data_IF_863957129872
#
_entry.id   IF_863957129872
#
_cell.length_a   1.000
_cell.length_b   1.000
_cell.length_c   1.000
_cell.angle_alpha   90.00
_cell.angle_beta   90.00
_cell.angle_gamma   90.00
#
_symmetry.space_group_name_H-M   'P 1'
#
loop_
_entity.id
_entity.type
_entity.pdbx_description
1 polymer ?
#
# COMPACT_ATOMS: atom_id res chain seq x y z
N UNK A 1 -12.37 -4.98 -27.81
CA UNK A 1 -12.34 -4.76 -25.97
C UNK A 1 -12.86 -5.47 -25.21
N UNK A 2 -12.26 -5.95 -24.22
CA UNK A 2 -12.52 -6.68 -22.98
C UNK A 2 -13.61 -6.59 -21.99
N UNK A 3 -14.95 -6.71 -21.76
CA UNK A 3 -15.60 -6.03 -20.71
C UNK A 3 -15.09 -4.99 -19.92
N UNK A 4 -14.09 -5.51 -19.38
CA UNK A 4 -13.30 -4.94 -17.70
C UNK A 4 -13.13 -3.68 -18.92
N UNK A 5 -12.55 -3.20 -20.19
CA UNK A 5 -12.08 -1.93 -20.60
C UNK A 5 -12.75 -1.25 -20.74
N UNK A 6 -14.29 -1.59 -21.12
CA UNK A 6 -14.89 -0.74 -21.52
C UNK A 6 -15.79 0.19 -20.15
N UNK A 7 -15.90 -0.62 -19.12
CA UNK A 7 -16.24 -0.53 -17.51
C UNK A 7 -14.98 0.39 -17.34
N UNK A 8 -13.53 0.38 -17.32
CA UNK A 8 -12.42 1.35 -16.57
C UNK A 8 -12.54 2.57 -17.74
N UNK A 9 -13.02 2.34 -18.88
CA UNK A 9 -13.19 3.98 -19.63
C UNK A 9 -14.11 4.65 -19.00
N UNK A 10 -15.42 4.07 -19.39
CA UNK A 10 -16.26 4.69 -18.22
C UNK A 10 -15.96 5.34 -17.21
N UNK A 11 -15.31 4.41 -16.14
CA UNK A 11 -15.07 5.66 -15.43
C UNK A 11 -13.81 6.49 -14.93
N UNK A 12 -13.15 6.47 -15.97
CA UNK A 12 -12.47 7.20 -16.45
C UNK A 12 -12.70 8.14 -17.18
N UNK A 13 -14.02 8.16 -18.23
CA UNK A 13 -14.13 9.53 -19.01
C UNK A 13 -14.81 10.04 -18.23
N UNK A 14 -15.69 9.73 -17.02
CA UNK A 14 -16.13 10.42 -15.97
C UNK A 14 -15.27 10.81 -14.70
N UNK A 15 -14.04 10.50 -14.78
CA UNK A 15 -12.98 10.89 -13.76
C UNK A 15 -12.49 12.52 -14.91
N UNK A 16 -12.52 12.16 -15.41
CA UNK A 16 -12.43 14.32 -16.90
C UNK A 16 -13.33 14.95 -16.56
N UNK A 17 -14.85 14.64 -16.44
CA UNK A 17 -15.32 15.60 -16.37
C UNK A 17 -15.65 16.11 -14.62
N UNK A 18 -15.50 15.33 -13.86
CA UNK A 18 -14.91 16.17 -12.01
C UNK A 18 -13.95 16.56 -12.32
N UNK A 19 -12.53 16.16 -12.85
CA UNK A 19 -11.85 17.24 -13.44
C UNK A 19 -11.67 18.54 -13.45
N UNK A 20 -12.39 18.87 -14.62
CA UNK A 20 -12.81 19.98 -14.67
C UNK A 20 -13.57 20.93 -13.87
N UNK A 21 -14.21 20.53 -12.61
CA UNK A 21 -14.83 20.92 -11.28
C UNK A 21 -13.70 21.23 -10.58
N UNK A 22 -12.25 20.89 -10.55
CA UNK A 22 -11.06 21.29 -9.47
C UNK A 22 -11.29 19.78 -8.81
N UNK A 23 -11.90 18.55 -9.31
CA UNK A 23 -11.28 17.44 -8.07
C UNK A 23 -9.82 16.85 -8.55
N UNK A 24 -8.51 16.82 -7.34
CA UNK A 24 -7.78 15.87 -8.43
C UNK A 24 -8.18 14.17 -8.50
N UNK A 25 -6.93 13.86 -9.37
CA UNK A 25 -7.14 12.58 -9.75
C UNK A 25 -7.01 11.37 -8.32
N UNK A 26 -6.78 11.91 -7.41
CA UNK A 26 -6.53 11.05 -5.76
C UNK A 26 -8.15 11.38 -5.42
N UNK A 27 -8.48 12.33 -5.03
CA UNK A 27 -9.86 12.60 -4.71
C UNK A 27 -10.99 11.63 -5.43
N UNK A 28 -10.91 11.62 -7.13
CA UNK A 28 -11.75 10.97 -7.99
C UNK A 28 -11.74 9.53 -7.07
N UNK A 29 -10.34 8.89 -6.69
CA UNK A 29 -9.77 7.58 -6.87
C UNK A 29 -10.57 7.25 -5.30
N UNK A 30 -10.17 8.00 -4.88
CA UNK A 30 -10.83 8.07 -3.09
C UNK A 30 -12.19 7.84 -3.25
N UNK A 31 -13.19 8.73 -3.45
CA UNK A 31 -14.60 8.45 -4.31
C UNK A 31 -15.03 7.89 -4.90
N UNK A 32 -14.33 6.94 -5.96
CA UNK A 32 -14.99 5.79 -6.15
C UNK A 32 -14.52 4.28 -5.49
N UNK A 33 -13.91 4.55 -4.93
CA UNK A 33 -13.43 3.24 -3.61
C UNK A 33 -14.24 3.34 -2.41
N UNK A 34 -14.86 5.02 -1.85
CA UNK A 34 -15.89 4.91 -0.58
C UNK A 34 -17.20 4.06 -1.29
N UNK A 35 -17.49 4.04 -2.61
CA UNK A 35 -18.96 4.20 -2.96
C UNK A 35 -18.94 2.66 -3.92
N UNK A 36 -17.41 2.06 -4.49
CA UNK A 36 -17.95 0.92 -5.08
C UNK A 36 -17.62 -0.19 -4.05
N UNK A 37 -17.12 0.27 -2.98
CA UNK A 37 -16.91 -0.90 -1.59
C UNK A 37 -18.57 -1.05 -1.21
N UNK A 38 -19.03 0.44 -1.02
CA UNK A 38 -20.50 0.15 -0.19
C UNK A 38 -21.67 -0.74 -1.30
N UNK A 39 -21.10 -0.59 -2.50
CA UNK A 39 -22.19 -1.44 -4.05
C UNK A 39 -21.63 -2.86 -3.48
N UNK A 40 -20.48 -3.34 -3.46
CA UNK A 40 -19.58 -4.34 -3.38
C UNK A 40 -20.70 -5.01 -2.18
N UNK A 41 -20.07 -4.51 -1.13
CA UNK A 41 -20.89 -5.48 0.31
C UNK A 41 -22.48 -5.12 -0.20
N UNK A 42 -23.78 -4.60 -0.78
CA UNK A 42 -24.77 -4.56 -0.67
C UNK A 42 -24.94 -5.75 -1.85
N UNK A 43 -24.50 -6.06 -3.02
CA UNK A 43 -24.49 -7.28 -4.16
C UNK A 43 -24.15 -8.41 -3.33
N UNK A 44 -23.61 -8.71 -2.32
CA UNK A 44 -22.89 -9.40 -1.29
C UNK A 44 -23.64 -9.92 -0.79
N UNK A 45 -24.07 -8.96 0.23
CA UNK A 45 -25.55 -8.94 0.39
C UNK A 45 -26.92 -9.50 0.02
N UNK A 46 -27.09 -9.54 -1.10
CA UNK A 46 -28.10 -9.75 -1.98
C UNK A 46 -27.99 -11.34 -2.34
N UNK A 47 -26.67 -12.01 -2.08
CA UNK A 47 -26.10 -13.17 -2.03
C UNK A 47 -26.55 -13.89 -0.87
N UNK A 48 -26.49 -13.42 0.46
CA UNK A 48 -26.48 -14.30 1.15
C UNK A 48 -25.66 -14.07 2.17
N UNK A 49 -24.24 -13.27 1.53
CA UNK A 49 -23.05 -13.05 2.67
C UNK A 49 -23.57 -12.07 3.84
N UNK A 50 -22.65 -12.58 4.47
CA UNK A 50 -23.01 -11.28 6.33
C UNK A 50 -22.42 -9.82 5.67
N UNK A 51 -23.29 -8.99 5.86
CA UNK A 51 -22.34 -7.45 5.84
C UNK A 51 -22.30 -6.75 6.95
N UNK A 52 -21.42 -6.59 7.51
CA UNK A 52 -21.03 -5.81 8.80
C UNK A 52 -21.63 -4.04 8.38
N UNK A 53 -21.90 -3.34 7.10
CA UNK A 53 -22.22 -2.41 7.18
C UNK A 53 -23.68 -1.85 7.52
N UNK A 54 -23.88 -1.36 8.88
CA UNK A 54 -25.63 -1.56 9.06
C UNK A 54 -26.72 -0.23 8.17
N UNK A 55 -27.83 -1.16 8.11
CA UNK A 55 -28.66 -0.74 7.03
C UNK A 55 -28.96 0.65 6.65
N UNK A 56 -28.94 1.48 7.94
CA UNK A 56 -29.01 2.55 7.64
C UNK A 56 -27.78 3.94 6.51
N UNK A 57 -26.84 2.85 6.71
CA UNK A 57 -25.63 3.14 5.64
C UNK A 57 -24.87 2.44 4.63
N UNK A 58 -26.03 1.83 3.65
CA UNK A 58 -25.73 0.72 3.45
C UNK A 58 -26.10 1.26 1.77
N UNK A 59 -25.79 0.74 0.56
CA UNK A 59 -26.04 1.31 -0.68
C UNK A 59 -27.35 1.43 -1.22
N UNK A 60 -27.70 0.89 -0.73
CA UNK A 60 -29.58 0.75 -1.03
C UNK A 60 -30.15 1.99 -0.17
N UNK A 61 -29.59 2.63 0.72
CA UNK A 61 -30.01 4.20 1.71
C UNK A 61 -29.54 5.09 0.81
N UNK A 62 -28.17 5.08 0.11
CA UNK A 62 -27.87 5.70 -0.76
C UNK A 62 -28.40 6.25 -2.10
N UNK A 63 -28.81 4.87 -3.10
CA UNK A 63 -28.72 4.99 -4.19
C UNK A 63 -29.65 5.65 -4.72
N UNK A 64 -31.15 5.80 -4.36
CA UNK A 64 -32.34 6.31 -4.53
C UNK A 64 -32.45 7.55 -4.50
N UNK A 65 -31.17 8.68 -3.25
CA UNK A 65 -31.29 9.88 -2.79
C UNK A 65 -30.64 10.78 -3.90
N UNK A 66 -31.17 12.13 -3.95
CA UNK A 66 -30.73 13.36 -5.20
C UNK A 66 -30.77 14.27 -4.43
N UNK A 67 -30.00 15.24 -4.67
CA UNK A 67 -30.05 16.69 -4.49
C UNK A 67 -29.04 16.68 -3.14
N UNK A 68 -29.53 17.45 -2.10
CA UNK A 68 -28.38 17.85 -1.08
C UNK A 68 -29.36 16.74 -0.13
N UNK A 69 -30.27 16.00 -0.54
CA UNK A 69 -30.60 14.78 0.86
C UNK A 69 -29.36 13.59 0.49
N UNK A 70 -28.65 13.03 -0.96
CA UNK A 70 -27.91 12.43 -1.41
C UNK A 70 -26.31 12.96 -0.55
N UNK A 71 -26.21 14.39 -1.00
CA UNK A 71 -24.76 15.00 -0.61
C UNK A 71 -24.72 14.50 1.05
N UNK A 72 -25.58 14.67 1.62
CA UNK A 72 -25.87 15.18 3.28
C UNK A 72 -25.82 13.28 3.88
N UNK A 73 -26.62 12.27 3.22
CA UNK A 73 -26.62 10.90 3.53
C UNK A 73 -25.15 10.99 3.26
N UNK A 74 -24.69 10.66 2.09
CA UNK A 74 -23.24 10.41 1.32
C UNK A 74 -22.12 10.91 2.61
N UNK A 75 -22.23 12.17 3.41
CA UNK A 75 -21.47 12.46 4.19
C UNK A 75 -21.57 11.69 5.60
N UNK A 76 -22.71 11.85 6.48
CA UNK A 76 -23.17 10.87 7.00
C UNK A 76 -22.21 9.21 6.92
N UNK A 77 -22.64 8.51 5.92
CA UNK A 77 -21.86 7.52 5.29
C UNK A 77 -20.46 7.33 5.89
N UNK A 78 -20.05 8.28 5.26
CA UNK A 78 -18.29 8.79 5.37
C UNK A 78 -17.70 9.04 6.66
N UNK A 79 -18.70 9.59 7.82
CA UNK A 79 -18.39 9.43 9.05
C UNK A 79 -18.20 8.60 9.68
N UNK A 80 -19.83 7.80 9.69
CA UNK A 80 -20.14 6.93 10.48
C UNK A 80 -19.53 5.66 10.25
N UNK A 81 -19.07 5.09 8.99
CA UNK A 81 -18.31 3.97 8.81
C UNK A 81 -16.58 4.56 8.92
N UNK A 82 -16.53 5.51 8.84
CA UNK A 82 -15.01 6.03 9.47
C UNK A 82 -14.29 5.74 11.21
N UNK A 83 -15.56 5.13 12.00
CA UNK A 83 -15.56 5.29 13.65
C UNK A 83 -15.34 4.16 13.85
N UNK A 84 -14.36 3.73 14.90
CA UNK A 84 -14.35 2.26 15.50
C UNK A 84 -12.64 1.32 14.31
N UNK A 85 -12.65 0.30 14.76
CA UNK A 85 -11.16 -0.57 14.13
C UNK A 85 -11.87 -1.54 13.31
N UNK A 86 -10.79 -1.90 12.20
CA UNK A 86 -11.33 -3.05 11.51
C UNK A 86 -11.16 -2.48 9.94
N UNK A 87 -11.38 -3.81 9.04
CA UNK A 87 -11.39 -3.07 7.53
C UNK A 87 -12.40 -2.28 7.06
N UNK A 88 -13.67 -1.66 7.63
CA UNK A 88 -14.51 -0.83 6.78
C UNK A 88 -13.92 0.49 7.69
N UNK A 89 -13.96 0.55 9.22
CA UNK A 89 -12.82 1.75 9.63
C UNK A 89 -11.76 2.25 9.20
N UNK A 90 -10.73 1.20 8.63
CA UNK A 90 -9.30 1.67 7.89
C UNK A 90 -9.79 2.38 6.76
N UNK A 91 -10.97 1.48 5.83
CA UNK A 91 -11.46 2.60 4.23
C UNK A 91 -12.60 3.51 4.33
N UNK A 92 -12.89 3.88 5.52
CA UNK A 92 -13.52 5.58 6.14
C UNK A 92 -12.72 6.30 6.75
N UNK A 93 -11.77 5.84 7.35
CA UNK A 93 -10.72 6.53 8.36
C UNK A 93 -10.80 8.16 7.50
N UNK A 94 -11.58 9.14 8.44
CA UNK A 94 -10.96 10.71 8.19
C UNK A 94 -11.62 10.77 6.75
N UNK A 95 -12.55 10.15 6.32
CA UNK A 95 -13.06 10.25 4.42
C UNK A 95 -13.94 11.58 4.58
N UNK A 96 -13.99 12.17 3.40
CA UNK A 96 -14.95 13.28 3.03
C UNK A 96 -15.16 13.58 1.75
N UNK A 97 -15.88 13.83 1.70
CA UNK A 97 -16.91 14.02 0.20
C UNK A 97 -16.24 15.12 -0.19
N UNK A 98 -15.55 14.65 -1.62
CA UNK A 98 -14.74 16.01 -2.35
C UNK A 98 -15.45 16.28 -3.62
N UNK A 99 -16.98 15.60 -3.96
CA UNK A 99 -17.64 16.10 -4.72
C UNK A 99 -18.59 16.97 -4.75
N UNK A 100 -18.41 18.25 -5.05
CA UNK A 100 -19.47 19.63 -4.05
C UNK A 100 -20.82 19.15 -5.22
N UNK A 101 -20.67 19.25 -6.33
CA UNK A 101 -22.07 19.19 -7.04
C UNK A 101 -23.10 18.17 -7.04
N UNK A 102 -23.78 17.97 -6.18
CA UNK A 102 -25.36 17.00 -6.23
C UNK A 102 -25.50 16.23 -7.43
N UNK A 103 -25.32 16.38 -8.51
CA UNK A 103 -25.88 16.10 -9.95
C UNK A 103 -24.80 15.38 -10.15
N UNK A 104 -23.61 15.80 -9.89
CA UNK A 104 -22.30 14.79 -10.35
C UNK A 104 -22.15 13.48 -9.59
N UNK A 105 -22.44 13.87 -8.11
CA UNK A 105 -22.14 13.01 -7.06
C UNK A 105 -23.29 11.80 -7.47
N UNK A 106 -24.53 12.11 -7.59
CA UNK A 106 -25.64 11.16 -8.41
C UNK A 106 -25.13 10.55 -9.64
N UNK A 107 -24.87 11.25 -10.36
CA UNK A 107 -24.13 10.52 -11.94
C UNK A 107 -23.10 9.32 -11.57
N UNK A 108 -22.13 9.56 -10.67
CA UNK A 108 -21.28 8.97 -10.11
C UNK A 108 -21.41 7.51 -9.55
N UNK A 109 -22.82 7.51 -8.61
CA UNK A 109 -23.76 7.11 -8.14
C UNK A 109 -24.34 5.64 -9.06
N UNK A 110 -25.12 6.61 -10.05
CA UNK A 110 -25.91 5.71 -11.06
C UNK A 110 -24.55 5.34 -12.13
N UNK A 111 -24.00 5.66 -12.14
CA UNK A 111 -22.38 4.87 -12.87
C UNK A 111 -21.86 3.31 -12.53
N UNK A 112 -21.84 3.61 -11.05
CA UNK A 112 -21.15 2.55 -10.29
C UNK A 112 -22.43 1.53 -10.00
N UNK A 113 -23.63 2.28 -9.76
CA UNK A 113 -24.98 1.30 -9.62
C UNK A 113 -25.65 0.49 -11.39
N UNK A 114 -24.94 0.66 -12.42
CA UNK A 114 -25.83 0.54 -13.69
C UNK A 114 -24.70 -1.04 -14.04
N UNK A 115 -23.37 -1.44 -13.25
CA UNK A 115 -22.42 -1.90 -13.09
C UNK A 115 -22.87 -3.16 -12.19
N UNK A 116 -23.16 -4.61 -12.69
CA UNK A 116 -23.34 -5.55 -11.56
C UNK A 116 -21.93 -6.31 -11.39
N UNK A 117 -21.05 -5.35 -10.44
CA UNK A 117 -19.78 -5.93 -10.12
C UNK A 117 -19.64 -7.23 -9.73
N UNK A 118 -20.48 -7.95 -8.68
CA UNK A 118 -20.32 -9.30 -8.48
C UNK A 118 -20.18 -10.39 -9.27
N UNK A 119 -20.84 -10.17 -10.79
CA UNK A 119 -20.91 -11.02 -11.81
C UNK A 119 -19.43 -11.22 -12.13
N UNK A 120 -18.86 -10.05 -12.51
CA UNK A 120 -17.32 -10.03 -12.80
C UNK A 120 -16.61 -10.50 -11.98
N UNK A 121 -15.97 -11.38 -12.70
CA UNK A 121 -14.82 -11.98 -12.13
C UNK A 121 -13.83 -11.04 -11.51
N UNK A 122 -13.29 -11.67 -10.18
CA UNK A 122 -12.49 -11.26 -9.44
C UNK A 122 -11.17 -10.22 -10.17
N UNK A 123 -10.61 -11.44 -11.11
CA UNK A 123 -9.17 -10.40 -11.65
C UNK A 123 -10.01 -9.37 -12.58
N UNK A 124 -11.18 -9.59 -12.91
CA UNK A 124 -11.59 -7.81 -13.60
C UNK A 124 -11.72 -7.10 -12.92
N UNK A 125 -12.02 -6.83 -11.92
CA UNK A 125 -12.23 -6.16 -10.86
C UNK A 125 -11.12 -5.43 -10.22
N UNK A 126 -10.19 -6.26 -10.44
CA UNK A 126 -8.78 -6.29 -9.44
C UNK A 126 -7.94 -5.37 -10.75
N UNK A 127 -7.78 -5.97 -12.17
CA UNK A 127 -7.61 -5.15 -12.89
C UNK A 127 -8.01 -3.79 -13.53
N UNK A 128 -9.17 -3.29 -13.60
CA UNK A 128 -10.32 -2.24 -13.44
C UNK A 128 -9.42 -1.78 -12.35
N UNK A 129 -9.26 -1.77 -11.00
CA UNK A 129 -8.86 -1.01 -9.76
C UNK A 129 -7.46 -0.83 -9.64
N UNK A 130 -6.65 -1.45 -10.22
CA UNK A 130 -4.91 -1.35 -10.42
C UNK A 130 -5.07 -0.88 -11.47
N UNK A 131 -5.35 -0.51 -12.80
CA UNK A 131 -5.54 0.40 -14.04
C UNK A 131 -5.42 1.34 -13.19
N UNK A 132 -6.82 1.98 -12.14
CA UNK A 132 -6.69 3.22 -11.96
C UNK A 132 -6.10 3.74 -10.90
N UNK A 133 -5.26 2.82 -10.03
CA UNK A 133 -4.30 3.21 -9.17
C UNK A 133 -2.74 3.43 -10.21
N UNK A 134 -2.56 3.04 -11.02
CA UNK A 134 -1.70 2.99 -12.10
C UNK A 134 -1.47 4.30 -12.46
N UNK A 135 -2.49 4.73 -13.68
CA UNK A 135 -2.87 6.18 -13.80
C UNK A 135 -2.82 7.41 -12.89
N UNK A 136 -3.11 6.87 -11.62
CA UNK A 136 -3.31 8.11 -10.52
C UNK A 136 -1.92 8.48 -10.10
N UNK A 137 -0.99 7.23 -10.39
CA UNK A 137 0.61 7.05 -10.01
C UNK A 137 1.27 7.53 -10.93
N UNK A 138 0.98 7.92 -12.43
CA UNK A 138 1.62 8.28 -13.58
C UNK A 138 1.33 10.28 -13.24
N UNK A 139 -0.12 9.93 -12.79
CA UNK A 139 -0.25 11.65 -12.68
C UNK A 139 0.95 12.11 -11.57
N UNK A 140 2.26 13.06 -12.14
CA UNK A 140 3.06 13.88 -11.76
C UNK A 140 2.44 14.77 -11.16
N UNK A 141 1.72 15.55 -11.55
CA UNK A 141 0.87 16.63 -10.91
C UNK A 141 0.59 16.43 -9.33
N UNK A 142 -0.10 15.21 -9.23
CA UNK A 142 -0.28 14.56 -7.55
C UNK A 142 0.27 14.62 -6.57
N UNK A 143 1.50 14.19 -6.89
CA UNK A 143 2.70 13.54 -6.39
C UNK A 143 2.32 11.89 -5.58
N UNK A 144 1.00 11.53 -6.24
CA UNK A 144 0.90 10.11 -5.72
C UNK A 144 2.02 9.04 -6.31
N UNK A 145 3.11 9.73 -7.48
CA UNK A 145 3.69 8.33 -7.42
C UNK A 145 4.83 7.65 -6.97
N UNK A 146 4.64 8.97 -6.05
CA UNK A 146 5.42 8.03 -4.44
C UNK A 146 5.19 7.13 -3.58
N UNK A 147 4.05 6.21 -3.80
CA UNK A 147 3.46 5.60 -3.27
C UNK A 147 3.39 4.30 -4.15
N UNK A 148 3.81 4.57 -5.15
CA UNK A 148 3.90 3.26 -6.31
C UNK A 148 5.39 2.87 -6.76
N UNK A 149 5.32 1.53 -6.81
CA UNK A 149 6.25 0.86 -7.95
C UNK A 149 5.52 0.19 -8.89
N UNK A 150 6.40 0.02 -10.16
CA UNK A 150 6.49 -0.22 -11.27
C UNK A 150 6.13 -1.94 -11.27
N UNK A 151 5.20 -2.29 -11.17
CA UNK A 151 4.20 -3.45 -11.09
C UNK A 151 5.76 -4.91 -12.29
N UNK A 152 6.47 -4.24 -13.13
CA UNK A 152 7.06 -5.29 -13.61
C UNK A 152 8.25 -5.35 -12.98
N UNK A 153 8.50 -4.76 -12.52
CA UNK A 153 9.78 -4.56 -11.42
C UNK A 153 9.45 -5.38 -9.80
N UNK A 154 8.12 -4.75 -9.37
CA UNK A 154 7.51 -6.15 -8.23
C UNK A 154 7.63 -7.45 -8.49
N UNK A 155 6.99 -7.64 -9.57
CA UNK A 155 6.96 -8.86 -10.46
C UNK A 155 8.23 -9.91 -9.86
N UNK A 156 9.23 -9.39 -10.70
CA UNK A 156 10.97 -9.39 -11.48
C UNK A 156 11.11 -9.63 -9.55
N UNK A 157 10.81 -8.86 -8.63
CA UNK A 157 11.29 -9.34 -7.23
C UNK A 157 10.73 -10.64 -6.48
N UNK A 158 9.22 -10.39 -7.06
CA UNK A 158 8.55 -11.36 -6.40
C UNK A 158 8.92 -13.19 -6.66
N UNK A 159 8.89 -13.35 -8.00
CA UNK A 159 9.55 -14.49 -9.28
C UNK A 159 10.92 -14.67 -8.54
N UNK A 160 12.09 -13.92 -7.96
CA UNK A 160 13.42 -14.65 -7.41
C UNK A 160 12.95 -14.91 -6.22
N UNK A 161 12.33 -13.79 -4.85
CA UNK A 161 12.16 -14.17 -3.85
C UNK A 161 11.40 -15.11 -3.40
N UNK A 162 10.11 -15.84 -4.49
CA UNK A 162 9.87 -16.97 -4.44
C UNK A 162 8.71 -17.61 -3.43
N UNK A 163 7.78 -16.73 -2.40
CA UNK A 163 7.35 -17.00 -1.60
C UNK A 163 6.85 -18.50 -0.90
N UNK A 164 6.24 -19.06 -0.30
CA UNK A 164 6.40 -20.16 -0.45
C UNK A 164 4.62 -20.27 0.25
N UNK A 165 3.79 -21.08 0.52
CA UNK A 165 2.30 -21.12 1.37
C UNK A 165 2.47 -21.06 2.54
N UNK A 166 3.15 -21.31 3.10
CA UNK A 166 3.81 -21.08 4.79
C UNK A 166 3.97 -20.13 5.48
N UNK A 167 4.49 -18.93 4.33
CA UNK A 167 5.39 -17.81 4.71
C UNK A 167 4.33 -16.83 5.73
N UNK A 168 5.41 -15.87 5.77
CA UNK A 168 4.49 -14.75 6.68
C UNK A 168 5.44 -13.42 5.77
N UNK A 169 4.74 -12.63 5.62
CA UNK A 169 5.53 -11.85 4.26
C UNK A 169 4.87 -10.28 4.53
N UNK A 170 5.56 -9.67 4.70
CA UNK A 170 5.90 -8.07 5.43
C UNK A 170 5.87 -7.42 3.96
N UNK A 171 5.29 -5.76 4.35
CA UNK A 171 5.79 -4.84 3.46
C UNK A 171 5.35 -3.14 4.63
N UNK A 172 6.86 -2.60 5.13
CA UNK A 172 6.78 -1.82 6.34
C UNK A 172 6.12 -0.66 5.68
N UNK A 173 5.92 -0.14 4.19
CA UNK A 173 6.09 0.80 3.66
C UNK A 173 5.00 0.39 1.91
N UNK A 174 3.86 0.00 2.40
CA UNK A 174 3.35 -1.11 1.26
C UNK A 174 2.66 0.20 0.21
N UNK A 175 1.98 1.09 0.27
CA UNK A 175 1.58 2.28 -0.25
C UNK A 175 0.49 1.59 -0.85
N UNK A 176 0.27 1.10 -2.09
CA UNK A 176 -0.96 0.68 -2.76
C UNK A 176 -1.39 -0.71 -2.98
N UNK A 177 0.09 -1.77 -1.81
CA UNK A 177 -0.22 -3.24 -1.36
C UNK A 177 0.83 -4.37 -2.88
N UNK A 178 1.18 -3.08 -3.49
CA UNK A 178 1.73 -3.84 -5.18
C UNK A 178 2.55 -5.15 -4.62
N UNK A 179 3.27 -5.23 -3.64
CA UNK A 179 4.15 -6.14 -3.12
C UNK A 179 3.06 -7.06 -2.52
N UNK A 180 2.37 -6.86 -1.45
CA UNK A 180 2.07 -7.98 -1.15
C UNK A 180 0.62 -8.93 -1.93
N UNK A 181 0.00 -8.02 -2.84
CA UNK A 181 -0.77 -8.37 -4.00
C UNK A 181 -0.23 -9.53 -5.16
N UNK A 182 1.12 -9.01 -5.41
CA UNK A 182 1.88 -10.17 -6.33
C UNK A 182 2.61 -11.37 -5.54
N UNK A 183 2.74 -10.74 -4.18
CA UNK A 183 3.18 -12.35 -3.94
C UNK A 183 2.27 -13.45 -3.03
N UNK A 184 0.44 -13.19 -3.07
CA UNK A 184 -0.24 -13.29 -3.09
C UNK A 184 -0.36 -14.63 -4.01
N UNK A 185 -1.00 -13.55 -5.39
CA UNK A 185 -0.88 -13.83 -6.93
C UNK A 185 0.37 -15.12 -6.95
N UNK A 186 1.66 -14.79 -6.49
CA UNK A 186 2.51 -15.84 -7.02
C UNK A 186 2.90 -17.21 -6.09
N UNK A 187 1.93 -17.30 -4.50
CA UNK A 187 2.06 -18.31 -4.05
C UNK A 187 0.66 -19.28 -4.53
N UNK A 188 -0.10 -18.61 -5.25
CA UNK A 188 -1.57 -19.26 -5.47
C UNK A 188 -1.55 -19.65 -6.69
N UNK A 189 -0.99 -19.09 -8.01
CA UNK A 189 -0.47 -19.76 -9.01
C UNK A 189 0.30 -20.21 -9.05
N UNK A 190 1.93 -20.64 -8.48
CA UNK A 190 2.75 -21.43 -8.68
C UNK A 190 2.81 -22.72 -7.59
N UNK A 191 1.83 -23.12 -7.00
CA UNK A 191 1.37 -23.73 -5.62
C UNK A 191 -0.28 -24.51 -5.39
N UNK A 192 -0.22 -25.83 -5.62
CA UNK A 192 -1.10 -26.45 -5.26
C UNK A 192 -1.76 -26.56 -3.72
N UNK A 193 -2.35 -25.36 -3.77
CA UNK A 193 -2.62 -24.78 -1.77
C UNK A 193 -3.95 -25.67 -1.41
N UNK A 194 -3.80 -26.36 -0.48
CA UNK A 194 -4.69 -26.95 0.36
C UNK A 194 -5.74 -26.34 1.13
N UNK A 195 -6.73 -26.35 1.73
CA UNK A 195 -7.91 -25.18 2.41
C UNK A 195 -7.08 -24.77 3.24
N UNK A 196 -6.63 -24.87 4.15
CA UNK A 196 -5.92 -24.64 5.18
C UNK A 196 -4.87 -23.42 5.18
N UNK A 197 -4.10 -23.58 3.93
CA UNK A 197 -2.94 -23.00 3.22
C UNK A 197 -3.52 -21.55 2.57
N UNK A 198 -4.96 -22.13 1.71
CA UNK A 198 -5.72 -21.10 1.03
C UNK A 198 -6.36 -20.07 2.13
N UNK A 199 -6.21 -20.77 3.76
CA UNK A 199 -7.06 -19.59 4.70
C UNK A 199 -5.75 -18.71 5.14
N UNK A 200 -4.59 -19.37 5.40
CA UNK A 200 -3.36 -18.68 5.60
C UNK A 200 -3.12 -17.56 4.81
N UNK A 201 -3.26 -17.82 3.80
CA UNK A 201 -2.66 -16.66 2.37
C UNK A 201 -3.91 -15.96 2.50
N UNK A 202 -5.54 -16.01 2.85
CA UNK A 202 -6.08 -15.10 2.60
C UNK A 202 -6.62 -14.09 4.16
N UNK A 203 -5.66 -14.72 5.25
CA UNK A 203 -6.28 -13.98 6.46
C UNK A 203 -4.81 -13.98 7.28
N UNK A 204 -3.69 -14.38 6.97
CA UNK A 204 -2.21 -14.97 8.09
C UNK A 204 -1.11 -14.36 7.78
N UNK A 205 -0.89 -14.84 6.63
CA UNK A 205 0.28 -14.46 5.83
C UNK A 205 1.06 -12.58 5.52
N UNK A 206 -0.38 -12.02 5.10
CA UNK A 206 0.34 -10.90 4.66
C UNK A 206 0.05 -9.85 6.04
N UNK A 207 0.87 -7.96 5.66
CA UNK A 207 1.18 -7.88 7.11
C UNK A 207 1.77 -6.27 6.08
N UNK A 208 1.25 -5.12 5.70
CA UNK A 208 1.21 -4.04 5.97
C UNK A 208 1.60 -2.89 6.36
N UNK A 209 2.37 -1.86 6.50
CA UNK A 209 2.05 -0.62 7.20
C UNK A 209 2.45 0.48 5.98
N UNK A 210 1.41 1.23 6.38
CA UNK A 210 0.89 2.42 5.55
C UNK A 210 0.73 3.77 6.32
N UNK A 211 1.56 4.75 6.37
CA UNK A 211 0.99 5.60 7.82
C UNK A 211 0.54 6.60 7.09
N UNK A 212 -0.22 6.93 5.54
CA UNK A 212 -1.33 8.22 4.92
C UNK A 212 -2.31 7.27 4.96
N UNK A 213 -3.54 7.81 5.66
CA UNK A 213 -4.70 7.55 5.66
C UNK A 213 -5.43 6.86 4.14
N UNK A 214 -5.63 7.65 3.24
CA UNK A 214 -5.78 7.54 1.55
C UNK A 214 -5.13 6.40 1.16
N UNK A 215 -3.63 6.40 1.28
CA UNK A 215 -3.15 5.51 0.87
C UNK A 215 -3.13 4.10 1.05
N UNK A 216 -3.33 3.91 2.41
CA UNK A 216 -3.90 2.68 2.86
C UNK A 216 -4.99 2.46 2.99
N UNK A 217 -6.06 3.42 2.72
CA UNK A 217 -7.12 2.93 2.01
C UNK A 217 -7.35 2.14 1.07
N UNK A 218 -6.67 2.65 -0.39
CA UNK A 218 -7.01 2.19 -1.50
C UNK A 218 -6.03 0.26 -1.32
N UNK A 219 -4.51 0.80 -0.79
CA UNK A 219 -4.29 -1.00 -0.04
C UNK A 219 -5.67 -2.14 0.20
N UNK A 220 -6.28 -1.40 1.33
CA UNK A 220 -6.84 -2.24 1.69
C UNK A 220 -8.25 -2.39 1.01
N UNK A 221 -8.97 -1.55 0.01
CA UNK A 221 -9.51 -1.79 -1.20
C UNK A 221 -8.98 -3.02 -2.34
N UNK A 222 -7.94 -2.66 -2.53
CA UNK A 222 -7.02 -3.51 -3.70
C UNK A 222 -7.11 -5.04 -3.00
N UNK A 223 -6.78 -5.16 -2.04
CA UNK A 223 -6.70 -6.54 -1.49
C UNK A 223 -8.22 -6.93 -1.34
N UNK A 224 -8.64 -6.06 -0.70
CA UNK A 224 -10.68 -6.50 -0.87
C UNK A 224 -11.18 -7.09 -1.62
N UNK A 225 -10.86 -6.36 -3.28
CA UNK A 225 -10.93 -6.63 -4.33
C UNK A 225 -10.27 -8.31 -5.15
N UNK A 226 -9.59 -8.56 -4.42
CA UNK A 226 -8.28 -9.63 -4.82
C UNK A 226 -8.94 -11.00 -3.39
N UNK A 227 -10.13 -10.86 -3.05
CA UNK A 227 -10.24 -11.73 -2.20
C UNK A 227 -9.57 -11.77 -0.72
N UNK A 228 -8.78 -10.82 -0.28
CA UNK A 228 -8.23 -10.91 0.62
C UNK A 228 -8.70 -10.12 1.92
N UNK A 229 -8.55 -9.92 3.38
CA UNK A 229 -9.17 -9.47 4.36
C UNK A 229 -10.30 -10.04 4.65
N UNK A 230 -11.73 -10.46 3.94
CA UNK A 230 -12.78 -10.68 3.67
C UNK A 230 -13.21 -11.77 5.30
N UNK A 231 -12.10 -12.45 5.70
CA UNK A 231 -12.64 -13.51 7.02
C UNK A 231 -11.86 -13.12 8.45
N UNK A 232 -12.93 -12.43 8.82
CA UNK A 232 -12.58 -11.75 10.51
C UNK A 232 -12.68 -10.58 10.30
N UNK A 233 -13.17 -9.69 9.28
CA UNK A 233 -13.11 -8.33 9.91
C UNK A 233 -11.97 -7.45 9.76
N UNK A 234 -10.51 -7.82 10.04
CA UNK A 234 -9.35 -7.39 10.01
C UNK A 234 -8.78 -7.46 9.05
N UNK A 235 -7.91 -6.09 9.01
CA UNK A 235 -7.06 -4.88 7.57
C UNK A 235 -5.78 -6.10 8.08
N UNK A 236 -5.29 -6.86 7.09
CA UNK A 236 -3.82 -6.66 6.98
C UNK A 236 -2.83 -5.73 6.95
N UNK A 237 -2.86 -4.59 6.56
CA UNK A 237 -2.81 -3.25 6.91
C UNK A 237 -3.24 -2.14 8.34
N UNK A 238 -2.26 -1.85 8.83
CA UNK A 238 -1.57 -1.28 9.76
C UNK A 238 -1.51 0.44 9.48
N UNK A 239 -2.45 1.21 9.72
CA UNK A 239 -2.39 2.32 9.12
C UNK A 239 -1.44 3.51 10.63
N UNK A 240 0.06 3.33 10.34
CA UNK A 240 0.88 4.01 11.10
C UNK A 240 2.65 3.73 10.84
N UNK A 241 2.75 4.37 11.69
CA UNK A 241 4.66 5.15 11.48
C UNK A 241 5.25 3.66 11.44
N UNK A 242 5.74 3.24 10.84
CA UNK A 242 6.66 1.56 11.36
C UNK A 242 8.05 1.98 11.76
N UNK A 243 8.34 3.17 11.44
CA UNK A 243 9.70 3.27 12.07
C UNK A 243 9.48 3.65 13.77
N UNK A 244 7.77 3.77 14.35
CA UNK A 244 7.77 4.48 15.80
C UNK A 244 8.45 3.33 16.70
N UNK A 245 8.15 2.24 16.42
CA UNK A 245 8.42 1.26 17.26
C UNK A 245 8.62 -0.32 16.56
N UNK A 246 9.76 -0.73 17.94
CA UNK A 246 10.03 -2.00 17.64
C UNK A 246 9.50 -2.82 17.31
N UNK A 247 9.26 -3.93 16.49
CA UNK A 247 8.82 -4.84 15.58
C UNK A 247 8.28 -5.97 16.95
N UNK A 248 7.10 -5.97 17.03
CA UNK A 248 6.61 -7.25 18.51
C UNK A 248 6.45 -8.16 17.26
N UNK A 249 6.21 -8.51 16.19
CA UNK A 249 6.15 -9.54 15.25
C UNK A 249 7.62 -9.44 14.04
N UNK A 250 7.90 -10.54 13.78
CA UNK A 250 8.67 -10.73 12.87
C UNK A 250 8.19 -12.02 11.67
N UNK A 251 8.52 -12.34 10.50
CA UNK A 251 8.61 -11.97 8.88
C UNK A 251 9.50 -13.44 8.55
N UNK A 252 8.88 -13.89 7.51
CA UNK A 252 9.87 -14.84 6.84
C UNK A 252 10.35 -13.96 5.93
N UNK A 253 9.58 -13.18 4.80
CA UNK A 253 10.00 -12.34 4.08
C UNK A 253 9.18 -11.26 4.11
N UNK A 254 10.52 -10.05 4.15
CA UNK A 254 10.12 -8.54 3.45
C UNK A 254 10.49 -8.25 2.15
N UNK A 255 9.25 -7.58 1.55
CA UNK A 255 9.10 -7.14 0.06
C UNK A 255 8.81 -5.71 0.38
N UNK A 256 9.48 -4.83 0.17
CA UNK A 256 9.18 -3.42 0.27
C UNK A 256 9.74 -2.27 -0.72
N UNK A 257 9.50 -1.25 -1.32
CA UNK A 257 10.03 -0.31 -1.53
C UNK A 257 9.86 1.29 -0.66
N UNK A 258 10.66 1.49 0.67
CA UNK A 258 10.25 2.75 0.66
C UNK A 258 10.59 4.09 0.56
N UNK A 259 10.01 5.30 0.70
CA UNK A 259 9.97 6.24 0.26
C UNK A 259 11.57 6.60 0.78
N UNK A 260 11.63 7.54 -0.92
CA UNK A 260 13.02 8.15 -0.82
C UNK A 260 13.21 9.57 -0.80
N UNK A 261 12.15 10.05 -0.15
CA UNK A 261 11.96 11.55 0.61
C UNK A 261 12.99 11.49 1.57
N UNK A 262 14.19 13.15 1.38
CA UNK A 262 15.07 12.92 2.03
C UNK A 262 14.71 13.13 3.93
N UNK A 263 15.45 13.36 4.85
CA UNK A 263 15.67 13.24 6.13
C UNK A 263 14.06 13.60 6.67
N UNK A 264 13.43 13.30 7.82
CA UNK A 264 12.54 13.43 8.75
C UNK A 264 13.02 15.07 9.57
N UNK A 265 12.27 16.02 8.86
CA UNK A 265 12.90 17.30 9.47
C UNK A 265 11.16 18.10 9.91
N UNK A 266 12.02 18.38 10.98
CA UNK A 266 10.28 19.53 11.61
C UNK A 266 11.01 21.05 10.78
N UNK A 267 10.07 22.00 10.56
CA UNK A 267 10.13 23.12 9.84
C UNK A 267 9.58 24.18 10.92
N UNK A 268 10.20 24.49 11.76
CA UNK A 268 9.60 25.69 12.44
C UNK A 268 10.08 27.51 12.37
N UNK A 269 9.07 27.92 12.47
CA UNK A 269 9.43 29.60 12.51
C UNK A 269 9.61 30.10 14.04
N UNK A 270 10.98 30.51 14.16
CA UNK A 270 11.40 31.17 15.41
C UNK A 270 10.43 32.61 15.75
N UNK A 271 10.64 32.66 17.14
CA UNK A 271 9.71 34.07 17.51
C UNK A 271 10.14 35.38 16.26
N UNK A 272 11.58 35.03 15.49
CA UNK A 272 11.92 36.00 15.07
C UNK A 272 12.16 36.21 13.44
N UNK A 273 10.93 35.21 13.13
CA UNK A 273 10.59 34.72 11.79
C UNK A 273 11.49 33.75 10.64
N UNK A 274 12.09 33.50 11.26
CA UNK A 274 13.19 32.10 10.73
C UNK A 274 12.72 31.23 10.71
N UNK A 275 12.89 30.40 9.51
CA UNK A 275 12.55 29.40 9.06
C UNK A 275 13.67 28.54 9.54
N UNK A 276 13.35 27.64 10.35
CA UNK A 276 14.54 26.79 11.04
C UNK A 276 14.01 25.37 10.33
N UNK A 277 15.07 24.47 10.13
CA UNK A 277 14.82 23.11 10.05
C UNK A 277 15.45 21.75 11.10
N UNK A 278 15.11 21.03 11.36
CA UNK A 278 15.53 20.33 12.51
C UNK A 278 15.27 19.15 11.67
N UNK A 279 16.47 18.46 11.38
CA UNK A 279 16.43 16.65 11.51
C UNK A 279 16.08 16.47 12.59
N UNK A 280 14.93 15.73 12.47
CA UNK A 280 14.41 14.40 13.32
C UNK A 280 15.44 12.87 13.20
N UNK A 281 16.06 12.64 14.35
CA UNK A 281 17.24 11.69 14.21
C UNK A 281 16.29 10.37 14.93
N UNK A 282 16.25 9.09 14.61
CA UNK A 282 15.28 8.25 14.71
C UNK A 282 16.38 7.52 15.92
N UNK A 283 15.74 7.06 16.97
CA UNK A 283 16.77 6.87 18.27
C UNK A 283 15.96 5.69 18.75
N UNK A 284 16.19 4.53 18.71
CA UNK A 284 15.71 3.08 18.95
C UNK A 284 16.98 2.14 19.04
N UNK A 285 16.67 1.64 20.38
CA UNK A 285 17.86 0.60 21.11
C UNK A 285 18.05 -0.48 20.48
N UNK A 286 16.78 -1.06 19.26
CA UNK A 286 17.05 -2.31 18.53
C UNK A 286 17.92 -1.74 17.29
N UNK A 287 17.72 -0.51 17.05
CA UNK A 287 19.04 -0.26 15.68
C UNK A 287 20.42 0.13 15.72
N UNK A 288 21.32 -0.27 14.84
CA UNK A 288 22.38 -0.67 15.08
C UNK A 288 23.58 0.88 15.05
N UNK A 289 22.72 2.46 14.68
CA UNK A 289 22.58 3.17 14.56
C UNK A 289 22.16 4.39 14.37
N UNK A 290 21.86 5.42 14.97
CA UNK A 290 20.81 6.35 15.39
C UNK A 290 21.22 7.40 13.93
N UNK A 291 20.04 7.48 13.03
CA UNK A 291 20.15 8.46 11.89
C UNK A 291 19.19 8.97 10.97
N UNK A 292 18.76 10.62 10.91
CA UNK A 292 18.26 11.26 10.04
C UNK A 292 17.99 10.43 8.55
N UNK A 293 18.83 9.69 8.29
CA UNK A 293 18.95 9.00 7.14
C UNK A 293 17.39 8.11 7.25
N UNK A 294 16.48 8.70 6.42
CA UNK A 294 15.18 7.61 6.35
C UNK A 294 15.04 5.71 5.61
N UNK A 295 15.94 6.11 4.59
CA UNK A 295 16.09 4.94 4.12
C UNK A 295 17.15 4.07 4.80
N UNK A 296 18.16 4.67 5.46
CA UNK A 296 19.20 3.95 6.46
C UNK A 296 18.18 3.36 7.63
N UNK A 297 17.27 4.31 7.84
CA UNK A 297 16.08 3.54 9.12
C UNK A 297 15.30 2.63 8.30
N UNK A 298 14.90 2.49 7.53
CA UNK A 298 13.83 1.62 6.66
C UNK A 298 15.20 0.07 6.56
N UNK A 299 16.03 0.12 6.22
CA UNK A 299 17.00 -0.78 6.01
C UNK A 299 17.17 -1.56 7.29
N UNK A 300 17.71 -0.65 8.44
CA UNK A 300 17.82 -1.18 9.56
C UNK A 300 16.51 -2.19 10.17
N UNK A 301 15.29 -1.20 9.98
CA UNK A 301 13.63 -1.66 10.41
C UNK A 301 13.55 -2.80 9.70
N UNK A 302 13.68 -3.09 8.02
CA UNK A 302 13.48 -4.15 7.62
C UNK A 302 14.45 -5.22 8.03
N UNK A 303 15.60 -5.58 8.52
CA UNK A 303 16.46 -5.92 8.75
C UNK A 303 15.36 -6.88 10.42
N UNK A 304 15.29 -5.71 11.15
CA UNK A 304 14.59 -6.14 12.43
C UNK A 304 12.96 -7.24 12.34
N UNK A 305 12.78 -6.50 11.12
CA UNK A 305 10.98 -7.44 11.10
C UNK A 305 11.31 -8.73 10.42
N UNK A 306 12.87 -8.87 9.65
CA UNK A 306 13.21 -10.71 9.83
C UNK A 306 13.00 -11.24 10.71
N UNK A 307 12.88 -12.96 10.62
CA UNK A 307 12.59 -14.13 11.61
C UNK A 307 14.32 -14.39 11.21
N UNK A 308 14.70 -15.07 11.67
CA UNK A 308 16.30 -15.82 12.13
C UNK A 308 15.72 -16.43 10.58
N UNK A 309 17.22 -16.46 9.56
CA UNK A 309 17.20 -16.81 8.09
C UNK A 309 15.79 -15.85 7.20
N UNK A 310 14.92 -15.15 7.81
CA UNK A 310 14.28 -14.66 6.69
C UNK A 310 14.93 -13.64 5.65
N UNK A 311 14.38 -13.84 4.83
CA UNK A 311 14.35 -13.25 3.52
C UNK A 311 13.81 -11.97 2.85
N UNK A 312 14.77 -10.46 3.03
CA UNK A 312 14.56 -9.58 2.23
C UNK A 312 14.86 -9.00 0.72
N UNK A 313 13.90 -8.27 -0.01
CA UNK A 313 14.34 -7.33 -1.09
C UNK A 313 13.56 -6.25 -0.97
N UNK A 314 14.37 -5.55 -0.54
CA UNK A 314 14.49 -3.51 -0.58
C UNK A 314 14.93 -2.87 -1.42
N UNK A 315 13.92 -1.94 -2.08
CA UNK A 315 14.50 -1.10 -3.10
C UNK A 315 14.81 0.41 -2.35
N UNK A 316 16.15 1.02 -2.79
CA UNK A 316 17.04 1.60 -2.47
C UNK A 316 17.46 2.36 -3.00
N UNK A 317 17.78 3.80 -2.86
CA UNK A 317 18.59 4.92 -3.23
C UNK A 317 20.19 4.52 -3.27
N UNK A 318 20.81 4.96 -4.35
CA UNK A 318 22.40 4.73 -4.35
C UNK A 318 22.86 5.35 -2.72
N UNK A 319 22.04 6.51 -2.51
CA UNK A 319 22.71 6.86 -0.82
C UNK A 319 23.11 5.94 0.27
N UNK A 320 22.57 4.79 0.47
CA UNK A 320 22.43 3.58 0.76
C UNK A 320 24.12 3.22 0.92
N UNK A 321 24.26 3.04 -0.38
CA UNK A 321 25.60 2.19 -1.43
C UNK A 321 26.62 3.27 -0.24
N UNK A 322 26.66 4.37 -0.37
CA UNK A 322 28.03 5.31 -0.49
C UNK A 322 27.96 6.43 1.16
N UNK A 323 26.51 6.14 1.69
CA UNK A 323 26.84 7.61 2.43
C UNK A 323 28.02 7.19 3.82
N UNK A 324 28.52 7.83 4.19
CA UNK A 324 29.40 7.74 5.27
C UNK A 324 29.14 7.43 6.73
N UNK A 325 29.69 7.58 7.71
CA UNK A 325 29.48 7.65 9.12
C UNK A 325 27.97 6.26 9.32
N UNK A 326 27.23 6.96 9.58
CA UNK A 326 26.05 5.91 10.13
C UNK A 326 25.78 5.39 8.76
N UNK A 327 25.56 5.16 7.36
CA UNK A 327 25.39 4.74 6.74
C UNK A 327 26.74 3.24 6.63
N UNK A 328 27.66 3.49 6.70
CA UNK A 328 28.74 2.75 6.64
C UNK A 328 28.55 1.54 7.33
N UNK A 329 28.07 2.53 9.15
CA UNK A 329 27.95 1.13 9.97
C UNK A 329 26.50 0.09 9.99
N UNK A 330 25.72 0.96 9.07
CA UNK A 330 24.41 0.32 8.76
C UNK A 330 24.95 -0.99 7.50
N UNK A 331 26.05 -0.89 6.56
CA UNK A 331 26.59 -1.45 5.72
C UNK A 331 27.72 -2.52 6.57
N UNK A 332 28.22 -2.15 7.15
CA UNK A 332 28.73 -3.01 8.24
C UNK A 332 28.49 -3.93 8.52
N UNK A 333 27.07 -3.66 9.38
CA UNK A 333 26.10 -4.52 10.47
C UNK A 333 25.38 -5.38 9.34
N UNK A 334 24.87 -4.87 8.25
CA UNK A 334 24.00 -5.85 7.43
C UNK A 334 24.69 -7.03 6.91
N UNK A 335 26.29 -6.94 6.35
CA UNK A 335 26.91 -7.88 6.10
C UNK A 335 27.38 -8.81 6.97
N UNK A 336 27.49 -8.10 8.01
CA UNK A 336 27.92 -9.15 9.33
C UNK A 336 26.43 -10.11 9.74
N UNK A 337 25.45 -9.38 9.96
CA UNK A 337 24.40 -9.96 10.57
C UNK A 337 23.40 -10.42 9.49
N UNK A 338 23.55 -10.13 7.92
CA UNK A 338 22.72 -10.76 6.86
C UNK A 338 23.77 -11.40 5.94
N UNK A 339 23.05 -12.38 4.93
CA UNK A 339 23.83 -12.77 3.77
C UNK A 339 23.26 -12.12 2.71
N UNK A 340 24.24 -10.55 2.34
CA UNK A 340 24.07 -10.02 0.91
C UNK A 340 24.33 -10.37 0.15
N UNK A 341 24.01 -11.34 -0.82
CA UNK A 341 23.89 -12.02 -2.05
C UNK A 341 24.00 -11.40 -2.99
N UNK A 342 22.81 -10.39 -3.06
CA UNK A 342 22.84 -9.67 -4.46
C UNK A 342 22.61 -8.27 -4.20
N UNK A 343 22.80 -7.43 -5.37
CA UNK A 343 22.07 -6.04 -5.47
C UNK A 343 22.33 -5.45 -7.22
N UNK A 344 20.86 -5.56 -7.30
CA UNK A 344 20.32 -4.84 -8.76
C UNK A 344 20.51 -3.54 -9.09
N UNK A 345 21.09 -3.41 -9.75
CA UNK A 345 21.20 -1.70 -10.25
C UNK A 345 20.30 -1.39 -11.27
N UNK A 346 19.19 -0.46 -10.73
CA UNK A 346 17.81 -0.46 -11.81
C UNK A 346 18.26 0.66 -12.70
N UNK A 347 17.20 0.90 -13.93
CA UNK A 347 17.71 2.14 -14.85
C UNK A 347 17.19 2.86 -14.52
N UNK A 348 17.46 4.13 -15.02
CA UNK A 348 17.04 5.36 -14.52
C UNK A 348 15.71 6.07 -15.47
N UNK A 349 14.42 6.41 -14.17
CA UNK A 349 13.49 6.83 -15.43
C UNK A 349 12.06 5.88 -14.82
N UNK A 350 12.52 5.06 -14.12
CA UNK A 350 11.52 3.69 -13.82
C UNK A 350 10.61 4.01 -12.74
N UNK A 351 10.85 5.37 -11.70
CA UNK A 351 9.98 5.93 -10.76
C UNK A 351 9.69 7.24 -11.54
N UNK A 352 8.28 7.75 -10.38
CA UNK A 352 8.02 8.93 -10.77
C UNK A 352 8.65 10.25 -11.18
N UNK A 353 9.65 10.14 -10.01
CA UNK A 353 10.55 10.74 -9.25
C UNK A 353 12.09 10.70 -10.22
N UNK A 354 12.08 12.20 -11.47
CA UNK A 354 13.13 11.66 -12.24
C UNK A 354 14.19 12.05 -11.82
N UNK A 355 15.46 10.67 -12.56
CA UNK A 355 16.90 11.45 -11.45
C UNK A 355 16.85 10.53 -10.84
N UNK A 356 15.98 9.97 -9.96
CA UNK A 356 16.25 9.24 -8.71
C UNK A 356 17.45 7.33 -9.37
N UNK A 357 18.13 7.75 -9.08
CA UNK A 357 19.00 6.20 -8.80
C UNK A 357 18.99 5.64 -7.99
N UNK A 358 17.85 4.22 -8.21
CA UNK A 358 17.77 3.08 -7.21
C UNK A 358 18.17 1.67 -7.45
N UNK A 359 18.13 0.89 -6.43
CA UNK A 359 19.43 -0.33 -6.68
C UNK A 359 18.10 -1.64 -5.58
N UNK A 360 17.90 -2.86 -5.69
CA UNK A 360 17.43 -3.46 -4.98
C UNK A 360 18.38 -4.53 -4.39
N UNK A 361 18.36 -4.55 -3.19
CA UNK A 361 19.14 -5.49 -2.20
C UNK A 361 18.60 -6.68 -1.51
N UNK A 362 18.81 -7.81 -1.99
CA UNK A 362 18.42 -8.87 -1.81
C UNK A 362 19.05 -9.38 -0.35
N UNK A 363 18.78 -9.46 0.39
CA UNK A 363 19.36 -10.47 1.52
C UNK A 363 18.61 -11.52 3.02
N UNK A 364 19.47 -12.32 3.69
CA UNK A 364 18.84 -13.69 4.24
C UNK A 364 19.39 -13.06 5.69
N UNK A 365 18.70 -12.61 6.28
CA UNK A 365 19.00 -12.52 7.97
C UNK A 365 19.69 -13.74 8.29
N UNK A 366 20.86 -13.56 9.27
CA UNK A 366 21.57 -14.66 9.72
C UNK A 366 21.66 -13.89 11.66
N UNK A 367 22.45 -14.92 12.18
CA UNK A 367 22.75 -14.69 13.48
C UNK A 367 23.85 -13.88 13.58
N UNK A 368 24.03 -13.19 14.38
CA UNK A 368 25.41 -11.97 14.61
C UNK A 368 26.69 -12.89 14.93
N UNK A 369 27.76 -12.40 14.03
CA UNK A 369 29.00 -13.25 14.29
C UNK A 369 30.49 -12.67 14.03
N UNK A 370 31.50 -12.48 14.42
CA UNK A 370 32.47 -11.47 14.19
C UNK A 370 33.13 -11.55 12.66
N UNK A 371 33.05 -12.79 11.93
CA UNK A 371 33.13 -12.93 10.50
C UNK A 371 31.89 -12.57 9.73
N UNK A 372 31.82 -11.57 8.55
CA UNK A 372 30.85 -11.49 7.62
C UNK A 372 30.08 -12.48 7.44
N UNK A 373 28.77 -12.86 7.07
CA UNK A 373 28.17 -14.12 6.25
C UNK A 373 28.16 -13.56 4.98
N UNK A 374 28.37 -12.52 4.52
CA UNK A 374 28.33 -12.14 3.18
C UNK A 374 29.73 -12.07 2.49
N UNK A 375 29.54 -13.49 1.95
CA UNK A 375 31.39 -13.63 1.69
C UNK A 375 31.39 -13.12 -0.13
N UNK A 376 30.48 -12.87 -0.57
CA UNK A 376 30.35 -12.88 -2.12
C UNK A 376 28.67 -11.65 -2.75
N UNK A 377 29.13 -10.38 -3.39
CA UNK A 377 27.59 -10.00 -3.92
C UNK A 377 27.63 -10.11 -5.34
N UNK A 378 26.90 -10.49 -5.46
CA UNK A 378 26.60 -10.63 -7.55
C UNK A 378 25.39 -8.95 -7.41
N UNK A 379 26.20 -7.99 -8.78
CA UNK A 379 25.80 -7.28 -8.90
C UNK A 379 24.97 -7.16 -10.79
#
# INVERSE_FOLDING_TARGET
MSPSSAIVQRLWNYCTVLRDDGLSYGDYVEQLTYLLFLKMDDERRKIGDPSTIPDEYSWASLVNLDGSDLETHYREILQELGQGRGLIPTIFRKAQNRVQDPAKLKRLVTLIDGENWHRLNVDVKADIYEGLLEKNAQDVKSGAGQYFTPRPLIQAIVDVMAPQPGDTICDPACGTGGFLLAAYEYVGQHNQLDRDQWRHLRTEALHGWEIVDNTARLCVMNLYLHGIGHQNGRSPIHVDDALANKPATTYDMVLTNPPFGKKSSVTYITEEGEVKREAQTIVRDDFWTSTSNKQLNFVQHVHKLLRQHGKAAVVVPDNVLFEGGAGETVRRKLLQESDLHTILRLPTGIFYAQGVKANVLFFDRKPGRERPWTDTIWF
#
